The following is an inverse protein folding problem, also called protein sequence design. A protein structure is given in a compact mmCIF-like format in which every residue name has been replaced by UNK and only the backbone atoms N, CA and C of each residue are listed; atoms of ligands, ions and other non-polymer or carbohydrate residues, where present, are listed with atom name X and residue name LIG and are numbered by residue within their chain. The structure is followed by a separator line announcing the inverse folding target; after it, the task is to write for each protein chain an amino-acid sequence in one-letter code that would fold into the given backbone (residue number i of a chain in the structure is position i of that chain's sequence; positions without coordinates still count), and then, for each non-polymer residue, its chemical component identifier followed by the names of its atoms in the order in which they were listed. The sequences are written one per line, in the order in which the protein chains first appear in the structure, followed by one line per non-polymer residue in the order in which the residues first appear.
data_IF_097779003483
#
_entry.id   IF_097779003483
#
_cell.length_a   1.000
_cell.length_b   1.000
_cell.length_c   1.000
_cell.angle_alpha   90.00
_cell.angle_beta   90.00
_cell.angle_gamma   90.00
#
_symmetry.space_group_name_H-M   'P 1'
#
loop_
_entity.id
_entity.type
_entity.pdbx_description
1 polymer ?
#
# COMPACT_ATOMS: atom_id res chain seq x y z
N UNK A 1 1.04 -6.93 25.54
CA UNK A 1 1.33 -7.26 24.13
C UNK A 1 1.42 -6.65 22.79
N UNK A 2 2.60 -6.27 22.46
CA UNK A 2 2.29 -5.55 21.21
C UNK A 2 1.39 -6.09 20.36
N UNK A 3 0.68 -4.84 19.32
CA UNK A 3 -0.55 -4.79 18.35
C UNK A 3 0.03 -6.06 17.17
N UNK A 4 -0.21 -7.16 16.95
CA UNK A 4 -0.07 -7.99 15.37
C UNK A 4 -0.22 -6.55 14.51
N UNK A 5 1.25 -6.93 13.39
CA UNK A 5 1.15 -6.15 12.48
C UNK A 5 0.63 -6.79 11.14
N UNK A 6 -0.09 -6.10 10.36
CA UNK A 6 -0.63 -6.58 9.02
C UNK A 6 -0.39 -5.71 7.67
N UNK A 7 -0.36 -6.44 6.54
CA UNK A 7 0.51 -5.49 5.81
C UNK A 7 -0.50 -5.79 4.11
N UNK A 8 -0.58 -4.61 3.29
CA UNK A 8 -1.72 -4.94 2.69
C UNK A 8 -1.21 -4.07 1.13
N UNK A 9 -1.13 -4.60 0.25
CA UNK A 9 -0.57 -3.95 -0.81
C UNK A 9 -2.00 -4.10 -2.34
N UNK A 10 -1.93 -2.51 -2.17
CA UNK A 10 -3.40 -2.21 -2.94
C UNK A 10 -3.27 -2.28 -4.55
N UNK A 11 -3.63 -3.37 -5.43
CA UNK A 11 -3.44 -3.43 -6.57
C UNK A 11 -4.54 -3.55 -7.95
N UNK A 12 -5.58 -3.23 -7.34
CA UNK A 12 -6.98 -3.32 -8.01
C UNK A 12 -7.41 -2.05 -8.72
N UNK A 13 -6.52 -1.44 -8.87
CA UNK A 13 -7.20 -0.52 -9.87
C UNK A 13 -6.93 -0.46 -11.12
N UNK A 14 -8.02 0.80 -11.88
CA UNK A 14 -7.58 0.20 -13.33
C UNK A 14 -7.11 0.78 -14.05
N UNK A 15 -6.17 1.57 -13.60
CA UNK A 15 -5.02 2.29 -14.55
C UNK A 15 -5.46 2.71 -15.90
N UNK A 16 -6.75 3.52 -15.76
CA UNK A 16 -7.01 3.76 -17.13
C UNK A 16 -6.43 4.78 -18.38
N UNK A 17 -6.09 5.63 -17.17
CA UNK A 17 -4.59 6.85 -18.21
C UNK A 17 -3.52 6.34 -18.79
N UNK A 18 -2.90 5.16 -17.85
CA UNK A 18 -2.01 4.64 -18.33
C UNK A 18 -2.08 3.62 -19.30
N UNK A 19 -3.06 2.83 -19.12
CA UNK A 19 -3.53 2.09 -20.48
C UNK A 19 -2.83 0.53 -20.06
N UNK A 20 -1.99 0.83 -19.36
CA UNK A 20 -1.31 -1.58 -18.69
C UNK A 20 -1.85 -0.90 -17.13
N UNK A 21 -1.55 -2.23 -16.67
CA UNK A 21 -1.66 -2.29 -14.88
C UNK A 21 -0.61 -1.82 -14.81
N UNK A 22 -0.38 -0.93 -13.41
CA UNK A 22 0.46 -0.33 -12.80
C UNK A 22 1.18 -1.40 -11.91
N UNK A 23 0.83 -2.15 -11.31
CA UNK A 23 1.32 -3.23 -10.40
C UNK A 23 2.69 -4.49 -11.90
N UNK A 24 2.15 -4.10 -12.87
CA UNK A 24 3.22 -4.46 -13.81
C UNK A 24 4.37 -3.74 -14.34
N UNK A 25 3.90 -2.88 -14.04
CA UNK A 25 4.89 -1.53 -15.03
C UNK A 25 6.72 -2.37 -14.63
N UNK A 26 6.90 -2.61 -15.08
CA UNK A 26 8.92 -2.78 -15.39
C UNK A 26 9.96 -1.78 -14.88
N UNK A 27 10.34 -2.64 -13.14
CA UNK A 27 11.48 -1.52 -12.57
C UNK A 27 12.37 -2.41 -12.75
N UNK A 28 13.82 -2.34 -13.76
CA UNK A 28 14.74 -2.96 -13.96
C UNK A 28 14.32 -4.37 -14.33
N UNK A 29 14.45 -5.42 -13.53
CA UNK A 29 14.46 -6.77 -13.84
C UNK A 29 12.99 -7.51 -13.64
N UNK A 30 12.44 -6.68 -12.65
CA UNK A 30 11.09 -7.14 -11.43
C UNK A 30 9.96 -6.25 -12.26
N UNK A 31 8.61 -6.58 -11.87
CA UNK A 31 7.65 -5.68 -11.83
C UNK A 31 7.78 -4.63 -10.39
N UNK A 32 6.67 -3.50 -10.58
CA UNK A 32 6.22 -2.31 -9.72
C UNK A 32 6.23 -3.69 -8.21
N UNK A 33 5.27 -4.38 -8.19
CA UNK A 33 4.58 -4.82 -7.11
C UNK A 33 5.67 -5.60 -6.70
N UNK A 34 6.39 -6.85 -7.40
CA UNK A 34 7.53 -7.48 -6.55
C UNK A 34 8.69 -6.24 -6.04
N UNK A 35 8.98 -5.15 -6.84
CA UNK A 35 9.89 -4.24 -6.22
C UNK A 35 9.16 -4.00 -4.98
N UNK A 36 7.89 -3.53 -4.59
CA UNK A 36 6.92 -2.63 -3.37
C UNK A 36 7.57 -3.93 -2.55
N UNK A 37 7.18 -5.36 -2.85
CA UNK A 37 6.87 -6.46 -2.09
C UNK A 37 8.20 -7.00 -1.34
N UNK A 38 9.19 -7.07 -2.09
CA UNK A 38 10.65 -7.02 -1.61
C UNK A 38 11.16 -5.59 -0.44
N UNK A 39 10.49 -4.57 -0.91
CA UNK A 39 11.29 -3.31 -0.13
C UNK A 39 10.27 -3.55 1.64
N UNK A 40 9.11 -4.22 1.57
CA UNK A 40 8.19 -4.51 2.84
C UNK A 40 8.61 -5.53 3.52
N UNK A 41 8.89 -6.89 2.98
CA UNK A 41 9.90 -7.56 3.31
C UNK A 41 10.81 -7.45 4.15
N UNK A 42 11.63 -6.46 4.09
CA UNK A 42 12.75 -5.72 4.85
C UNK A 42 12.53 -6.18 5.69
N UNK A 43 11.33 -5.64 5.83
CA UNK A 43 11.08 -5.39 7.56
C UNK A 43 9.65 -6.47 8.07
N UNK A 44 9.86 -7.08 7.22
CA UNK A 44 9.18 -8.71 7.65
C UNK A 44 7.54 -8.63 7.57
N UNK A 45 7.06 -7.74 7.28
CA UNK A 45 5.53 -7.46 7.20
C UNK A 45 4.75 -8.49 6.64
N UNK A 46 5.37 -9.19 5.75
CA UNK A 46 4.82 -10.60 4.96
C UNK A 46 3.58 -9.21 4.04
N UNK A 47 3.22 -8.93 3.41
CA UNK A 47 2.10 -8.27 2.69
C UNK A 47 1.45 -9.03 2.00
N UNK A 48 0.02 -9.12 1.90
CA UNK A 48 -0.95 -9.82 1.02
C UNK A 48 -1.04 -9.00 -0.13
N UNK A 49 -1.82 -9.15 -1.02
CA UNK A 49 -2.02 -8.09 -2.15
C UNK A 49 -3.56 -8.27 -2.26
N UNK A 50 -4.30 -7.29 -2.89
CA UNK A 50 -5.53 -7.44 -3.32
C UNK A 50 -5.61 -6.56 -4.45
N UNK A 51 -6.05 -7.50 -6.20
CA UNK A 51 -6.26 -6.93 -6.61
C UNK A 51 -7.27 -7.36 -7.58
N UNK A 52 -7.63 -7.40 -8.80
CA UNK A 52 -8.67 -7.46 -9.74
C UNK A 52 -8.77 -9.07 -10.16
N UNK A 53 -9.79 -9.69 -10.35
CA UNK A 53 -9.73 -11.04 -11.03
C UNK A 53 -8.54 -10.95 -12.09
N UNK A 54 -8.90 -9.90 -13.68
CA UNK A 54 -8.11 -10.27 -14.77
C UNK A 54 -6.24 -10.22 -14.01
N UNK A 55 -5.73 -9.77 -13.09
CA UNK A 55 -4.33 -9.50 -12.71
C UNK A 55 -4.07 -10.87 -11.82
N UNK A 56 -4.76 -11.48 -11.18
CA UNK A 56 -4.39 -12.80 -10.34
C UNK A 56 -3.07 -13.18 -11.19
N UNK A 57 -3.05 -13.60 -12.31
CA UNK A 57 -2.46 -14.66 -13.04
C UNK A 57 -0.78 -14.18 -13.01
N UNK A 58 -1.16 -12.91 -13.72
CA UNK A 58 -0.12 -11.87 -14.29
C UNK A 58 0.82 -11.50 -12.79
N UNK A 59 0.00 -11.11 -11.80
CA UNK A 59 0.72 -11.12 -10.22
C UNK A 59 1.13 -12.09 -10.12
N UNK A 60 0.50 -12.97 -9.79
CA UNK A 60 1.20 -14.27 -9.30
C UNK A 60 2.66 -14.74 -10.34
N UNK A 61 3.05 -14.51 -10.98
CA UNK A 61 3.89 -15.01 -12.03
C UNK A 61 4.71 -14.20 -12.03
N UNK A 62 4.42 -12.85 -11.59
CA UNK A 62 5.43 -12.06 -11.08
C UNK A 62 6.22 -11.81 -9.74
N UNK A 63 5.22 -12.38 -8.61
CA UNK A 63 5.55 -12.59 -7.29
C UNK A 63 5.92 -13.87 -6.66
N UNK A 64 5.60 -14.93 -7.41
CA UNK A 64 5.73 -15.75 -6.59
C UNK A 64 4.57 -16.48 -5.51
N UNK A 65 5.26 -16.52 -4.50
CA UNK A 65 4.41 -17.46 -3.49
C UNK A 65 4.09 -16.07 -2.38
N UNK A 66 2.90 -15.56 -2.92
CA UNK A 66 2.40 -14.09 -2.54
C UNK A 66 0.69 -14.61 -1.91
N UNK A 67 0.14 -14.06 -0.75
CA UNK A 67 -1.52 -14.57 -0.84
C UNK A 67 -1.69 -13.36 -1.70
N UNK A 68 -3.42 -13.21 -2.45
CA UNK A 68 -3.46 -12.83 -3.43
C UNK A 68 -5.41 -12.68 -2.47
N UNK A 69 -5.77 -11.68 -2.47
CA UNK A 69 -7.23 -11.65 -2.31
C UNK A 69 -8.03 -10.91 -3.44
N UNK A 70 -8.65 -11.20 -4.20
CA UNK A 70 -9.54 -11.03 -5.71
C UNK A 70 -10.56 -9.87 -4.99
N UNK A 71 -11.05 -8.38 -5.15
CA UNK A 71 -11.49 -7.59 -5.29
C UNK A 71 -12.38 -7.62 -6.40
N UNK A 72 -13.44 -8.59 -6.46
CA UNK A 72 -14.52 -8.62 -7.45
C UNK A 72 -15.60 -7.79 -8.22
N UNK A 73 -15.35 -6.37 -7.32
CA UNK A 73 -16.09 -4.90 -7.52
C UNK A 73 -15.24 -3.99 -7.50
N UNK A 74 -14.13 -3.87 -8.08
CA UNK A 74 -13.35 -3.02 -8.22
C UNK A 74 -13.45 -1.80 -8.77
N UNK A 75 -14.65 -1.04 -9.46
CA UNK A 75 -15.19 -0.20 -9.51
C UNK A 75 -15.89 0.78 -8.66
N UNK A 76 -16.27 -0.20 -7.53
CA UNK A 76 -17.08 1.00 -6.16
C UNK A 76 -15.45 1.73 -5.36
N UNK A 77 -14.30 1.50 -6.21
CA UNK A 77 -13.23 2.25 -6.11
C UNK A 77 -12.18 1.69 -4.41
N UNK A 78 -11.74 2.57 -3.78
CA UNK A 78 -10.12 1.94 -2.96
C UNK A 78 -10.61 1.26 -2.00
N UNK A 79 -12.02 1.84 -1.26
CA UNK A 79 -12.47 1.37 -0.26
C UNK A 79 -12.85 0.10 -0.35
N UNK A 80 -13.19 -0.27 -0.73
CA UNK A 80 -13.44 -2.13 -1.08
C UNK A 80 -13.10 -2.50 -1.35
N UNK A 81 -11.50 -2.55 -2.22
CA UNK A 81 -9.84 -3.21 -2.11
C UNK A 81 -9.93 -3.56 -0.27
N UNK A 82 -9.57 -2.14 0.20
CA UNK A 82 -9.27 -2.03 1.28
C UNK A 82 -9.89 -2.76 2.68
N UNK A 83 -11.40 -2.67 2.52
CA UNK A 83 -12.55 -3.94 3.55
C UNK A 83 -11.70 -5.22 3.43
N UNK A 84 -11.53 -5.71 1.35
CA UNK A 84 -11.49 -7.17 1.26
C UNK A 84 -10.05 -7.52 1.78
N UNK A 85 -8.95 -6.79 2.06
CA UNK A 85 -7.66 -6.99 3.05
C UNK A 85 -7.63 -7.36 4.11
N UNK A 86 -8.77 -6.05 4.94
CA UNK A 86 -8.94 -6.01 6.25
C UNK A 86 -9.66 -7.06 6.84
N UNK A 87 -10.68 -7.61 6.06
CA UNK A 87 -11.51 -8.83 6.34
C UNK A 87 -10.40 -10.21 6.63
N UNK A 88 -9.82 -9.89 5.39
CA UNK A 88 -9.21 -11.54 5.17
C UNK A 88 -7.91 -11.51 6.61
N UNK A 89 -7.34 -10.21 7.06
CA UNK A 89 -6.51 -10.09 8.05
C UNK A 89 -7.45 -10.47 8.99
N UNK A 90 -8.05 -9.83 9.58
CA UNK A 90 -8.71 -9.84 10.66
C UNK A 90 -9.05 -11.01 11.07
N UNK A 91 -9.25 -12.46 10.33
CA UNK A 91 -9.72 -14.07 10.64
C UNK A 91 -8.29 -14.84 11.04
N UNK A 92 -7.11 -13.96 10.60
CA UNK A 92 -5.88 -14.51 10.97
C UNK A 92 -5.09 -14.40 11.97
N UNK A 93 -5.05 -12.65 12.25
CA UNK A 93 -4.56 -12.05 13.11
C UNK A 93 -5.40 -11.99 14.46
N UNK A 94 -4.94 -12.31 15.72
CA UNK A 94 -5.70 -12.03 17.06
C UNK A 94 -5.44 -11.42 18.34
N UNK A 95 -6.33 -10.63 18.55
CA UNK A 95 -6.53 -9.58 19.55
C UNK A 95 -6.43 -8.30 18.66
N UNK A 96 -5.68 -6.99 19.65
CA UNK A 96 -5.18 -6.10 18.89
C UNK A 96 -3.85 -6.19 17.45
N UNK A 97 -4.41 -5.79 16.68
CA UNK A 97 -3.83 -5.25 15.49
C UNK A 97 -3.76 -3.94 14.77
N UNK A 98 -2.65 -3.88 13.97
CA UNK A 98 -2.66 -2.39 13.09
C UNK A 98 -2.09 -3.00 11.57
N UNK A 99 -2.87 -2.29 10.69
CA UNK A 99 -2.78 -2.90 9.28
C UNK A 99 -2.26 -1.71 8.08
N UNK A 100 -0.89 -2.22 8.09
CA UNK A 100 -0.28 -1.38 7.00
C UNK A 100 -1.35 -1.14 6.00
N UNK A 101 -1.65 -0.20 5.03
CA UNK A 101 -2.18 -0.32 3.32
C UNK A 101 -1.21 0.53 2.55
N UNK A 102 -1.07 0.02 2.11
CA UNK A 102 0.10 -0.06 0.78
C UNK A 102 -0.45 0.56 -0.48
N UNK A 103 -1.06 1.16 -0.79
CA UNK A 103 -1.24 1.35 -2.65
C UNK A 103 0.12 1.30 -3.93
N UNK A 104 0.09 0.51 -4.61
CA UNK A 104 1.39 -0.10 -5.19
C UNK A 104 1.41 1.17 -6.00
N UNK A 105 0.93 2.43 -6.29
CA UNK A 105 1.16 3.40 -7.13
C UNK A 105 1.57 4.27 -6.49
N UNK A 106 1.71 4.33 -5.52
CA UNK A 106 2.59 5.32 -4.53
C UNK A 106 3.95 4.98 -3.92
N UNK A 107 4.29 4.99 -4.67
CA UNK A 107 6.27 3.58 -4.10
C UNK A 107 7.36 5.39 -3.59
N UNK A 108 6.95 6.08 -3.35
CA UNK A 108 8.35 7.10 -2.84
C UNK A 108 8.01 7.28 -1.36
N UNK A 109 7.65 6.73 -0.76
CA UNK A 109 8.12 6.32 0.44
C UNK A 109 9.65 5.82 1.03
N UNK A 110 10.06 5.79 2.10
CA UNK A 110 11.23 5.37 2.85
C UNK A 110 11.17 3.67 3.61
N UNK A 111 12.13 3.22 4.16
CA UNK A 111 11.36 2.00 5.00
C UNK A 111 11.73 2.97 6.40
N UNK A 112 12.18 3.98 6.56
CA UNK A 112 12.36 4.76 7.92
C UNK A 112 10.92 5.16 8.28
N UNK A 113 10.21 5.83 7.62
CA UNK A 113 8.69 5.70 7.05
C UNK A 113 7.93 4.90 7.58
N UNK A 114 8.41 3.25 7.21
CA UNK A 114 6.90 2.54 7.23
C UNK A 114 7.80 2.51 8.60
N UNK A 115 8.59 1.83 9.71
CA UNK A 115 8.57 1.61 10.79
C UNK A 115 8.30 2.78 11.64
N UNK A 116 8.16 3.82 11.40
CA UNK A 116 7.57 5.10 12.13
C UNK A 116 5.96 4.95 12.21
N UNK A 117 5.52 4.79 11.06
CA UNK A 117 4.19 4.51 10.99
C UNK A 117 3.58 3.07 11.73
N UNK A 118 4.38 2.08 11.55
CA UNK A 118 4.13 0.89 12.51
C UNK A 118 4.67 1.06 14.13
N UNK A 119 5.45 1.68 14.78
CA UNK A 119 5.04 2.41 15.64
C UNK A 119 4.61 3.08 15.98
N UNK A 120 3.32 3.88 15.35
CA UNK A 120 2.59 4.89 15.85
C UNK A 120 1.29 3.64 16.58
N UNK A 121 0.47 4.70 17.17
CA UNK A 121 -0.32 4.22 18.59
C UNK A 121 -1.53 4.26 18.24
N UNK A 122 -1.48 4.66 17.00
CA UNK A 122 -2.83 5.30 16.57
C UNK A 122 -2.82 5.42 15.27
N UNK A 123 -4.02 5.08 13.93
CA UNK A 123 -3.97 5.19 12.62
C UNK A 123 -3.24 6.99 12.39
N UNK A 124 -2.28 6.38 11.30
CA UNK A 124 -1.20 7.39 10.80
C UNK A 124 -0.75 7.15 9.12
N UNK A 125 -0.71 8.24 9.28
CA UNK A 125 0.14 8.58 7.67
C UNK A 125 1.11 9.63 7.45
N UNK A 126 1.81 9.38 6.54
CA UNK A 126 3.16 10.48 6.86
C UNK A 126 2.53 11.55 6.18
N UNK A 127 3.50 13.03 6.17
CA UNK A 127 3.35 13.86 5.88
C UNK A 127 4.27 14.92 5.16
N UNK A 128 4.04 15.56 4.52
CA UNK A 128 4.92 16.38 3.81
C UNK A 128 4.91 17.90 3.42
N UNK A 129 5.08 18.63 3.19
CA UNK A 129 4.39 20.38 3.07
C UNK A 129 3.05 20.32 2.93
N UNK A 130 2.76 19.92 4.53
CA UNK A 130 0.86 19.89 4.90
C UNK A 130 0.18 19.08 4.70
N UNK A 131 0.88 18.07 3.44
CA UNK A 131 0.05 17.38 2.61
C UNK A 131 0.07 15.93 3.19
N UNK A 132 -0.63 15.16 3.72
CA UNK A 132 -1.06 13.80 3.78
C UNK A 132 -0.72 12.69 2.68
N UNK A 133 0.49 12.01 2.67
CA UNK A 133 0.57 10.49 2.26
C UNK A 133 0.52 9.24 2.21
N UNK A 134 1.52 8.64 1.64
CA UNK A 134 0.94 7.14 1.56
C UNK A 134 2.22 6.02 2.32
N UNK A 135 3.05 5.24 2.93
CA UNK A 135 1.54 4.46 3.18
C UNK A 135 0.06 4.94 4.06
N UNK A 136 -0.61 4.08 4.78
CA UNK A 136 -1.19 4.60 5.61
C UNK A 136 -1.14 3.37 6.76
N UNK A 137 -1.21 3.95 8.17
CA UNK A 137 -1.89 2.53 8.97
C UNK A 137 -3.05 2.91 9.79
N UNK A 138 -3.66 1.64 9.72
CA UNK A 138 -4.90 1.48 10.61
C UNK A 138 -4.62 0.82 11.98
N UNK A 139 -4.67 1.50 13.28
CA UNK A 139 -5.72 0.96 14.10
C UNK A 139 -6.96 -0.05 14.18
N UNK A 140 -6.89 -0.98 15.30
CA UNK A 140 -7.92 -1.82 15.56
C UNK A 140 -9.61 -1.05 15.44
N UNK A 141 -9.15 0.23 16.07
CA UNK A 141 -10.90 1.25 15.68
C UNK A 141 -11.25 1.31 14.62
N UNK A 142 -9.85 1.82 13.86
CA UNK A 142 -10.31 1.91 12.42
C UNK A 142 -10.48 1.16 11.43
N UNK A 143 -10.30 -0.07 11.41
CA UNK A 143 -10.36 -1.35 11.11
C UNK A 143 -11.69 -1.55 11.06
N UNK A 144 -12.64 -1.34 11.90
CA UNK A 144 -14.08 -1.71 12.23
C UNK A 144 -14.57 -0.64 11.79
N UNK A 145 -14.51 0.54 11.61
CA UNK A 145 -15.49 1.72 11.11
C UNK A 145 -15.22 1.16 9.46
N UNK A 146 -14.02 1.47 8.74
CA UNK A 146 -13.92 0.65 7.68
C UNK A 146 -14.51 -0.33 7.20
N UNK A 147 -14.46 -1.61 7.63
CA UNK A 147 -15.47 -2.83 7.55
C UNK A 147 -16.65 -2.14 7.53
N UNK A 148 -17.04 -1.41 8.74
CA UNK A 148 -18.90 -0.89 8.98
C UNK A 148 -19.42 0.32 7.42
N UNK A 149 -18.78 0.58 6.70
CA UNK A 149 -18.59 1.76 5.91
C UNK A 149 -19.00 1.21 4.93
N UNK A 150 -20.07 1.55 4.52
CA UNK A 150 -19.92 1.10 2.24
C UNK A 150 -18.44 1.23 1.57
N UNK A 151 -18.75 0.69 0.58
CA UNK A 151 -17.60 0.13 -0.06
C UNK A 151 -16.97 1.43 -1.30
N UNK A 152 -18.09 2.03 -1.71
CA UNK A 152 -18.34 3.26 -2.27
C UNK A 152 -17.51 4.60 -1.90
N UNK A 153 -18.04 4.64 -0.47
CA UNK A 153 -17.68 5.45 0.54
C UNK A 153 -15.84 6.16 0.45
N UNK A 154 -15.86 7.20 0.36
CA UNK A 154 -14.18 7.71 0.66
C UNK A 154 -13.62 7.35 1.41
N UNK A 155 -12.32 6.66 1.74
CA UNK A 155 -11.54 6.53 3.06
C UNK A 155 -11.37 7.68 3.57
N UNK A 156 -11.27 8.77 3.20
CA UNK A 156 -10.79 10.06 4.36
C UNK A 156 -12.63 10.83 4.43
N UNK A 157 -13.53 9.90 4.19
CA UNK A 157 -14.89 10.42 5.19
C UNK A 157 -14.93 9.40 6.29
N UNK A 158 -14.38 7.88 6.24
CA UNK A 158 -14.20 7.30 7.64
C UNK A 158 -13.38 7.45 8.04
N UNK A 159 -12.22 7.78 8.29
CA UNK A 159 -11.33 7.66 8.94
C UNK A 159 -10.34 9.49 8.95
N UNK A 160 -9.66 9.70 9.82
CA UNK A 160 -9.13 10.90 10.02
C UNK A 160 -7.87 10.57 10.65
N UNK A 161 -6.44 10.05 10.04
CA UNK A 161 -5.56 9.86 10.40
C UNK A 161 -4.50 10.57 10.60
N UNK A 162 -3.61 10.72 11.73
CA UNK A 162 -2.92 11.29 12.43
C UNK A 162 -1.34 11.45 11.29
N UNK A 163 -1.16 12.80 11.24
CA UNK A 163 -0.30 13.28 10.06
C UNK A 163 1.28 13.14 10.91
N UNK A 164 2.23 12.19 10.71
CA UNK A 164 3.59 11.86 10.94
C UNK A 164 4.16 12.97 9.94
N UNK A 165 4.98 14.27 10.59
CA UNK A 165 5.73 14.48 9.43
C UNK A 165 7.24 13.85 8.67
N UNK A 166 7.27 13.70 7.87
CA UNK A 166 8.54 13.18 7.39
C UNK A 166 9.34 13.60 6.25
N UNK A 167 10.81 13.22 5.92
CA UNK A 167 11.57 13.82 5.27
C UNK A 167 11.81 12.92 3.96
N UNK A 168 10.75 12.09 2.93
CA UNK A 168 10.68 11.49 2.20
C UNK A 168 10.39 12.68 0.98
N UNK A 169 11.57 12.78 0.02
CA UNK A 169 11.46 13.80 -1.05
C UNK A 169 10.27 13.37 -2.57
N UNK A 170 10.30 11.82 -1.98
CA UNK A 170 9.24 11.76 -3.38
C UNK A 170 8.35 10.92 -2.55
N UNK A 171 7.42 11.13 -1.43
CA UNK A 171 6.08 10.64 -0.95
C UNK A 171 4.81 11.25 -1.18
N UNK A 172 5.08 11.78 -2.48
CA UNK A 172 4.05 12.50 -3.35
C UNK A 172 4.00 11.86 -4.61
N UNK A 173 4.61 11.18 -4.80
CA UNK A 173 4.77 10.49 -6.48
C UNK A 173 3.51 9.29 -6.30
N UNK A 174 2.95 9.86 -7.38
CA UNK A 174 1.85 8.96 -8.21
C UNK A 174 1.91 8.44 -9.30
N UNK A 175 1.98 7.32 -9.48
CA UNK A 175 1.82 6.97 -10.73
C UNK A 175 0.67 6.59 -11.58
N UNK A 176 0.47 7.76 -12.73
CA UNK A 176 -0.98 7.75 -12.75
C UNK A 176 -0.66 7.63 -14.90
N UNK A 177 0.29 8.18 -15.09
CA UNK A 177 0.45 8.52 -16.73
C UNK A 177 1.99 7.82 -16.85
N UNK A 178 2.67 8.12 -17.90
CA UNK A 178 3.29 7.45 -18.76
C UNK A 178 4.86 8.97 -17.85
N UNK A 179 4.51 10.07 -18.21
CA UNK A 179 5.74 10.97 -17.27
C UNK A 179 5.93 10.41 -16.48
N UNK A 180 4.75 9.98 -15.26
CA UNK A 180 5.00 9.70 -14.05
C UNK A 180 5.78 8.35 -13.73
N UNK A 181 5.40 7.34 -14.63
CA UNK A 181 6.38 6.46 -15.21
C UNK A 181 7.75 6.21 -15.28
N UNK A 182 8.17 7.35 -15.84
CA UNK A 182 9.24 8.15 -16.37
C UNK A 182 10.19 8.91 -15.17
N UNK A 183 9.13 9.54 -14.62
CA UNK A 183 9.63 10.08 -12.93
C UNK A 183 10.34 9.24 -12.49
N UNK A 184 9.34 8.05 -11.91
CA UNK A 184 9.26 6.87 -10.84
C UNK A 184 10.73 6.43 -11.25
N UNK A 185 10.99 5.65 -12.54
CA UNK A 185 12.11 5.06 -12.87
C UNK A 185 13.55 5.91 -13.03
N UNK A 186 13.18 7.41 -13.56
CA UNK A 186 14.79 7.71 -12.70
C UNK A 186 15.14 7.64 -11.43
N UNK A 187 14.33 7.60 -10.91
CA UNK A 187 14.51 7.85 -8.77
C UNK A 187 14.48 6.27 -7.87
N UNK A 188 14.24 5.28 -9.31
CA UNK A 188 13.69 4.14 -8.29
C UNK A 188 15.06 3.43 -7.76
N UNK A 189 16.37 3.74 -8.07
CA UNK A 189 17.57 3.24 -7.55
C UNK A 189 17.64 4.06 -5.72
N UNK A 190 17.83 5.32 -6.87
CA UNK A 190 18.02 6.38 -5.33
C UNK A 190 16.74 5.96 -4.27
N UNK A 191 15.47 5.51 -4.34
CA UNK A 191 14.75 5.31 -3.42
C UNK A 191 15.22 3.85 -2.74
N UNK A 192 15.76 2.80 -3.70
CA UNK A 192 16.08 1.69 -2.90
C UNK A 192 17.70 2.05 -2.32
N UNK A 193 19.04 2.78 -2.27
CA UNK A 193 19.26 3.17 -1.74
C UNK A 193 19.78 3.84 -0.48
N UNK A 194 18.22 4.61 -0.44
CA UNK A 194 18.09 5.24 0.61
C UNK A 194 17.27 4.16 1.82
N UNK A 195 16.75 2.83 1.67
CA UNK A 195 16.46 2.05 2.23
C UNK A 195 17.93 1.65 3.17
N UNK A 196 18.88 1.22 2.42
CA UNK A 196 19.30 0.38 3.00
C UNK A 196 20.78 1.49 3.97
N UNK A 197 20.24 2.31 3.88
CA UNK A 197 21.10 3.64 4.77
C UNK A 197 20.88 3.30 6.31
N UNK A 198 21.75 3.10 7.17
CA UNK A 198 21.48 2.87 8.54
C UNK A 198 21.03 4.29 9.31
#
# INVERSE_FOLDING_TARGET
VSPEIGCIILAAGRSSRLGRPKSLIEVGEVSLISWTLSRLNKLELSPIVVTRKDLVEKITGSVGNVEIIVNEQPELGRTGSVKKGLAYLKKRLSGDMKILIVPVDRPGFSMSTVELLVSSESSSCPSKDGKGGHPLIVDNYDVNRILEAPSDAPLNSIINPNRIVVEDEYLHLNIDTQEDVDEFLRVADFLLERDTRP
#
